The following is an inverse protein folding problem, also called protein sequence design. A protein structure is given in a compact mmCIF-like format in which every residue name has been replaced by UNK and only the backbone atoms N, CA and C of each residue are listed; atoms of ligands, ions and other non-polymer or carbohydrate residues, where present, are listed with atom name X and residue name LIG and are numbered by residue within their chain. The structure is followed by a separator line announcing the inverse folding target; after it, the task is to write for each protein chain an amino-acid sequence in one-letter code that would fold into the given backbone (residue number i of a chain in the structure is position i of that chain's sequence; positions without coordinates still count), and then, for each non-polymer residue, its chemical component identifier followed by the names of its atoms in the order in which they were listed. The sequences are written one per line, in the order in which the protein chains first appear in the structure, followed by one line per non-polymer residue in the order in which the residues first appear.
data_IF_783948730674
#
_entry.id   IF_783948730674
#
_cell.length_a   1.000
_cell.length_b   1.000
_cell.length_c   1.000
_cell.angle_alpha   90.00
_cell.angle_beta   90.00
_cell.angle_gamma   90.00
#
_symmetry.space_group_name_H-M   'P 1'
#
loop_
_entity.id
_entity.type
_entity.pdbx_description
1 polymer ?
#
# COMPACT_ATOMS: atom_id res chain seq x y z
N UNK A 1 -5.94 1.20 -4.13
CA UNK A 1 -4.92 1.34 -5.63
C UNK A 1 -4.46 2.35 -5.20
N UNK A 2 -2.70 2.13 -4.41
CA UNK A 2 -1.67 3.04 -4.05
C UNK A 2 -1.69 4.66 -4.85
N UNK A 3 -2.04 5.97 -3.79
CA UNK A 3 -2.11 7.18 -3.96
C UNK A 3 -0.76 7.85 -3.48
N UNK A 4 -0.13 8.33 -4.34
CA UNK A 4 0.74 9.27 -4.32
C UNK A 4 -0.28 10.67 -3.55
N UNK A 5 -0.08 11.27 -2.53
CA UNK A 5 -0.48 12.43 -2.31
C UNK A 5 -0.03 13.69 -3.07
N UNK A 6 -1.21 14.00 -4.32
CA UNK A 6 -1.08 15.46 -4.69
C UNK A 6 -2.29 16.04 -4.55
N UNK A 7 -1.81 17.33 -3.48
CA UNK A 7 -2.99 18.40 -2.81
C UNK A 7 -2.46 18.99 -4.32
N UNK A 8 -3.77 19.75 -4.98
CA UNK A 8 -4.21 20.45 -6.10
C UNK A 8 -3.74 21.98 -5.57
N UNK A 9 -1.62 22.29 -5.91
CA UNK A 9 -1.51 23.64 -5.64
C UNK A 9 -0.87 23.85 -7.10
N UNK A 10 -1.26 24.55 -7.85
CA UNK A 10 -0.33 25.26 -9.28
C UNK A 10 0.17 23.90 -9.99
N UNK A 11 0.46 24.23 -10.97
CA UNK A 11 1.00 23.26 -12.11
C UNK A 11 2.58 22.62 -12.18
N UNK A 12 3.07 22.90 -10.80
CA UNK A 12 4.52 22.72 -10.62
C UNK A 12 5.41 22.12 -8.57
N UNK A 13 4.10 21.92 -8.17
CA UNK A 13 4.36 21.75 -6.77
C UNK A 13 3.51 20.44 -6.35
N UNK A 14 3.84 19.62 -5.64
CA UNK A 14 2.93 18.29 -5.20
C UNK A 14 3.31 18.51 -3.33
N UNK A 15 2.49 18.27 -2.27
CA UNK A 15 3.31 18.66 -1.15
C UNK A 15 3.31 16.51 -0.82
N UNK A 16 4.60 16.27 -0.44
CA UNK A 16 4.69 14.77 -0.27
C UNK A 16 4.48 14.69 1.33
N UNK A 17 4.71 15.52 2.52
CA UNK A 17 4.25 15.48 3.75
C UNK A 17 3.73 16.89 4.42
N UNK A 18 2.27 16.70 4.80
CA UNK A 18 2.23 17.94 6.15
C UNK A 18 2.47 18.46 7.21
N UNK A 19 2.94 17.92 7.72
CA UNK A 19 3.91 18.02 9.25
C UNK A 19 5.32 17.06 8.95
N UNK A 20 6.21 17.74 9.73
CA UNK A 20 7.37 16.96 9.91
C UNK A 20 7.37 16.14 11.15
N UNK A 21 7.88 14.87 10.61
CA UNK A 21 7.95 13.36 11.32
C UNK A 21 9.21 13.70 12.26
N UNK A 22 9.42 13.67 13.44
CA UNK A 22 10.73 13.35 14.62
C UNK A 22 10.49 12.32 14.90
N UNK A 23 11.54 11.73 15.31
CA UNK A 23 11.70 10.44 15.96
C UNK A 23 12.47 10.34 17.62
N UNK A 24 12.28 9.96 18.68
CA UNK A 24 10.94 9.32 18.88
C UNK A 24 9.74 10.62 18.78
N UNK A 25 8.49 10.24 18.44
CA UNK A 25 7.49 10.95 18.46
C UNK A 25 7.16 11.45 19.65
N UNK A 26 7.22 12.90 19.50
CA UNK A 26 7.38 13.92 21.40
C UNK A 26 6.05 13.73 22.01
N UNK A 27 4.75 13.24 21.43
CA UNK A 27 3.37 13.15 21.58
C UNK A 27 2.78 12.28 20.91
N UNK A 28 1.94 11.81 22.05
CA UNK A 28 0.89 10.54 22.22
C UNK A 28 -0.75 11.60 22.18
N UNK A 29 -0.91 12.11 20.60
CA UNK A 29 -2.49 12.54 20.96
C UNK A 29 -3.58 11.68 19.84
N UNK A 30 -4.44 12.48 19.98
CA UNK A 30 -5.55 11.87 18.70
C UNK A 30 -5.74 12.77 18.05
N UNK A 31 -5.95 12.45 16.39
CA UNK A 31 -5.55 13.68 15.29
C UNK A 31 -6.97 14.41 15.61
N UNK A 32 -7.68 14.81 15.55
CA UNK A 32 -8.73 15.57 15.65
C UNK A 32 -8.29 17.00 15.96
N UNK A 33 -7.25 17.13 16.43
CA UNK A 33 -6.70 18.49 17.89
C UNK A 33 -5.22 18.69 17.06
N UNK A 34 -4.28 17.97 16.38
CA UNK A 34 -3.27 18.38 15.47
C UNK A 34 -3.63 19.36 14.59
N UNK A 35 -4.75 18.83 13.82
CA UNK A 35 -5.47 20.12 12.93
C UNK A 35 -5.96 21.12 13.40
N UNK A 36 -6.09 21.76 14.66
CA UNK A 36 -6.65 22.78 14.68
C UNK A 36 -5.82 23.63 15.37
N UNK A 37 -4.81 23.25 15.84
CA UNK A 37 -3.48 23.81 16.27
C UNK A 37 -2.31 24.40 15.38
N UNK A 38 -2.94 24.45 13.87
CA UNK A 38 -1.89 25.23 13.02
C UNK A 38 -3.00 26.07 12.23
N UNK A 39 -4.03 26.37 12.62
CA UNK A 39 -4.55 27.52 12.17
C UNK A 39 -4.93 28.47 13.54
N UNK A 40 -4.34 28.63 14.37
CA UNK A 40 -4.72 29.45 16.11
C UNK A 40 -3.49 30.36 16.00
N UNK A 41 -3.47 31.60 16.55
CA UNK A 41 -3.08 32.66 16.52
C UNK A 41 -2.26 32.83 17.35
N UNK A 42 -1.39 31.98 18.16
CA UNK A 42 -0.39 32.14 18.97
C UNK A 42 0.92 31.17 18.83
N UNK A 43 1.92 31.63 17.97
CA UNK A 43 3.12 30.96 17.85
C UNK A 43 4.23 32.18 17.86
N UNK A 44 4.45 32.96 18.34
CA UNK A 44 5.62 34.27 18.76
C UNK A 44 7.00 33.58 19.40
N UNK A 45 7.70 33.09 18.25
CA UNK A 45 9.02 32.61 18.79
C UNK A 45 9.55 31.52 17.86
N UNK A 46 11.21 31.88 16.99
CA UNK A 46 11.29 32.03 15.27
C UNK A 46 12.06 30.25 15.85
N UNK A 47 11.38 29.43 14.85
CA UNK A 47 11.76 28.55 14.34
C UNK A 47 11.87 28.40 12.92
N UNK A 48 12.12 27.79 12.05
CA UNK A 48 12.75 28.33 10.45
C UNK A 48 11.77 27.98 9.44
N UNK A 49 11.75 28.78 8.09
CA UNK A 49 10.60 28.69 7.34
C UNK A 49 10.34 27.63 6.74
N UNK A 50 9.52 27.16 6.26
CA UNK A 50 8.52 26.15 5.54
C UNK A 50 9.60 26.57 4.41
N UNK A 51 10.23 25.57 3.67
CA UNK A 51 10.86 25.88 2.33
C UNK A 51 10.08 26.10 1.11
N UNK A 52 10.46 27.11 0.40
CA UNK A 52 9.60 27.63 -0.81
C UNK A 52 7.95 28.24 -0.59
N UNK A 53 8.48 29.50 -0.11
CA UNK A 53 7.69 31.04 -1.14
C UNK A 53 8.49 31.98 -1.44
N UNK A 54 8.09 32.62 -2.62
CA UNK A 54 8.10 34.19 -2.51
C UNK A 54 7.19 34.34 -1.72
N UNK A 55 7.31 35.84 -1.16
CA UNK A 55 6.67 36.78 -0.54
C UNK A 55 5.15 37.43 -1.48
N UNK A 56 4.39 36.94 -0.97
CA UNK A 56 2.83 37.84 -1.48
C UNK A 56 1.72 36.65 -1.41
N UNK A 57 0.97 37.18 0.46
CA UNK A 57 -0.58 36.72 0.38
C UNK A 57 -1.55 37.80 0.14
N UNK A 58 -2.51 37.67 -0.97
CA UNK A 58 -3.45 38.01 -0.88
C UNK A 58 -4.83 37.22 -0.77
N UNK A 59 -5.71 37.71 0.51
CA UNK A 59 -6.49 36.47 0.37
C UNK A 59 -8.16 36.38 -0.64
N UNK A 60 -8.49 35.20 -0.85
CA UNK A 60 -10.10 34.66 -1.10
C UNK A 60 -10.69 34.05 -0.46
N UNK A 61 -12.15 33.74 -0.51
CA UNK A 61 -12.52 33.52 0.50
C UNK A 61 -13.80 32.21 0.83
N UNK A 62 -13.84 31.73 1.21
CA UNK A 62 -14.68 30.45 2.06
C UNK A 62 -15.41 29.62 1.20
N UNK A 63 -14.95 28.70 0.41
CA UNK A 63 -16.14 27.52 0.31
C UNK A 63 -16.05 26.46 -0.20
N UNK A 64 -16.28 25.45 -0.48
CA UNK A 64 -16.38 23.68 0.70
C UNK A 64 -15.65 22.73 0.56
N UNK A 65 -15.55 21.76 1.26
CA UNK A 65 -14.75 20.57 1.30
C UNK A 65 -15.18 19.69 0.13
N UNK A 66 -14.25 19.22 -0.54
CA UNK A 66 -14.75 18.35 -1.75
C UNK A 66 -13.70 17.11 -0.99
N UNK A 67 -14.27 15.93 -0.43
CA UNK A 67 -13.70 14.63 -0.54
C UNK A 67 -13.90 14.08 -2.06
N UNK A 68 -13.13 13.28 -2.48
CA UNK A 68 -12.92 12.00 -3.45
C UNK A 68 -11.74 11.68 -4.44
N UNK A 69 -11.09 10.97 -4.41
CA UNK A 69 -11.17 9.48 -4.28
C UNK A 69 -10.50 8.52 -5.45
N UNK A 70 -9.56 7.41 -4.98
CA UNK A 70 -9.17 6.06 -5.73
C UNK A 70 -10.26 5.82 -5.79
N UNK A 71 -11.16 5.80 -7.28
CA UNK A 71 -12.30 5.46 -7.76
C UNK A 71 -11.66 5.45 -9.49
N UNK A 72 -10.70 4.23 -9.97
CA UNK A 72 -9.90 4.28 -10.70
C UNK A 72 -10.23 2.90 -11.99
N UNK A 73 -10.88 1.85 -10.94
CA UNK A 73 -12.03 0.31 -10.94
C UNK A 73 -13.07 0.21 -11.23
N UNK A 74 -13.92 1.07 -10.81
CA UNK A 74 -14.98 0.53 -11.14
C UNK A 74 -15.97 1.38 -12.76
N UNK A 75 -15.91 0.32 -13.17
CA UNK A 75 -16.76 0.79 -14.83
C UNK A 75 -16.72 1.62 -15.15
N UNK A 76 -16.67 1.74 -16.61
CA UNK A 76 -16.77 2.98 -17.64
C UNK A 76 -17.81 3.81 -18.06
N UNK A 77 -18.62 3.76 -16.46
CA UNK A 77 -19.86 3.85 -16.58
C UNK A 77 -20.00 4.91 -15.57
N UNK A 78 -19.10 6.18 -14.95
CA UNK A 78 -19.09 6.79 -14.14
C UNK A 78 -18.90 8.16 -14.55
N UNK A 79 -19.46 9.06 -15.72
CA UNK A 79 -18.68 10.51 -15.65
C UNK A 79 -17.17 10.80 -16.34
N UNK A 80 -17.18 10.84 -17.69
CA UNK A 80 -16.04 11.33 -18.72
C UNK A 80 -15.64 12.71 -18.20
N UNK A 81 -15.69 13.74 -17.63
CA UNK A 81 -14.98 14.62 -17.25
C UNK A 81 -14.14 14.09 -15.66
N UNK A 82 -14.77 13.82 -14.85
CA UNK A 82 -14.35 13.74 -13.62
C UNK A 82 -12.66 13.03 -14.07
N UNK A 83 -13.16 11.11 -14.57
CA UNK A 83 -11.70 10.62 -15.32
C UNK A 83 -11.16 11.15 -15.87
N UNK A 84 -11.25 11.91 -16.70
CA UNK A 84 -9.90 12.57 -17.76
C UNK A 84 -9.39 13.90 -16.85
N UNK A 85 -9.86 14.39 -15.72
CA UNK A 85 -8.68 15.43 -15.27
C UNK A 85 -8.23 14.42 -14.11
N UNK A 86 -8.54 13.77 -13.50
CA UNK A 86 -7.25 12.56 -13.08
C UNK A 86 -6.30 12.14 -13.72
N UNK A 87 -6.77 11.21 -15.00
CA UNK A 87 -5.66 11.18 -16.32
C UNK A 87 -4.90 12.31 -16.00
N UNK A 88 -5.33 13.48 -16.54
CA UNK A 88 -4.14 14.79 -16.78
C UNK A 88 -3.77 15.19 -15.96
N UNK A 89 -3.71 14.73 -14.76
CA UNK A 89 -3.43 15.12 -13.36
C UNK A 89 -1.90 13.99 -13.15
N UNK A 90 -2.01 12.78 -13.26
CA UNK A 90 -1.61 11.69 -13.24
C UNK A 90 -0.60 11.69 -14.78
N UNK A 91 -0.62 12.30 -15.14
CA UNK A 91 0.49 12.48 -16.75
C UNK A 91 1.41 13.61 -16.55
N UNK A 92 0.71 14.45 -15.83
CA UNK A 92 1.61 15.88 -15.30
C UNK A 92 2.71 15.21 -14.44
N UNK A 93 2.03 14.82 -13.17
CA UNK A 93 2.90 14.18 -12.11
C UNK A 93 3.93 12.73 -12.74
N UNK A 94 3.73 12.28 -13.26
CA UNK A 94 4.77 11.56 -14.29
C UNK A 94 5.74 11.85 -14.93
N UNK A 95 5.01 13.28 -15.59
CA UNK A 95 6.22 13.79 -16.64
C UNK A 95 7.27 14.87 -15.56
N UNK A 96 6.10 15.48 -13.99
CA UNK A 96 7.71 16.31 -13.12
C UNK A 96 8.59 14.83 -12.93
N UNK A 97 7.91 14.09 -11.95
CA UNK A 97 8.94 12.96 -11.76
C UNK A 97 9.69 12.37 -12.75
N UNK A 98 9.77 12.18 -14.23
CA UNK A 98 10.75 11.84 -15.17
C UNK A 98 11.82 12.79 -15.33
N UNK A 99 11.39 14.10 -15.50
CA UNK A 99 12.13 15.42 -15.95
C UNK A 99 13.08 15.38 -14.75
N UNK A 100 12.79 15.14 -13.19
CA UNK A 100 13.31 15.61 -12.21
C UNK A 100 13.66 13.93 -11.11
N UNK A 101 14.20 13.37 -11.71
CA UNK A 101 14.80 11.87 -11.48
C UNK A 101 15.59 12.23 -9.64
N UNK A 102 14.94 11.17 -8.68
CA UNK A 102 15.61 11.06 -7.75
C UNK A 102 14.53 10.72 -6.63
N UNK A 103 15.10 10.03 -5.95
CA UNK A 103 14.27 9.70 -4.53
C UNK A 103 13.95 10.88 -3.71
N UNK A 104 12.95 10.77 -3.07
CA UNK A 104 12.03 11.94 -2.49
C UNK A 104 12.99 12.24 -1.00
N UNK A 105 13.77 11.13 -0.52
CA UNK A 105 14.10 10.99 0.90
C UNK A 105 15.69 11.07 1.09
N UNK A 106 16.15 11.48 -0.49
CA UNK A 106 17.66 11.79 -0.69
C UNK A 106 17.64 13.45 -0.70
N UNK A 107 16.96 14.32 -0.69
CA UNK A 107 17.02 15.83 -0.39
C UNK A 107 16.50 16.53 0.81
N UNK A 108 15.84 17.72 0.72
CA UNK A 108 15.13 18.39 1.23
C UNK A 108 14.46 17.96 2.08
N UNK A 109 13.61 16.80 1.76
CA UNK A 109 12.46 16.40 3.05
C UNK A 109 13.08 14.66 3.80
N UNK A 110 14.06 14.51 3.60
CA UNK A 110 15.05 13.83 4.38
C UNK A 110 15.01 13.63 5.74
N UNK A 111 15.07 14.68 6.27
CA UNK A 111 14.64 15.07 7.70
C UNK A 111 13.44 14.90 8.29
N UNK A 112 12.69 15.04 7.20
CA UNK A 112 10.84 14.77 7.50
C UNK A 112 10.28 13.61 7.71
N UNK A 113 10.85 12.63 6.79
CA UNK A 113 10.20 11.34 6.33
C UNK A 113 10.93 10.16 6.57
N UNK A 114 12.48 10.36 6.56
CA UNK A 114 13.55 9.59 7.27
C UNK A 114 13.55 9.60 9.00
N UNK A 115 14.12 8.66 9.17
CA UNK A 115 13.23 6.94 8.60
C UNK A 115 12.52 5.90 9.51
N UNK A 116 11.34 7.20 8.67
CA UNK A 116 9.91 5.77 8.37
C UNK A 116 9.77 5.70 7.29
N UNK A 117 9.74 6.54 6.03
CA UNK A 117 9.43 5.91 5.06
C UNK A 117 10.25 6.61 3.88
N UNK A 118 11.36 5.90 4.50
CA UNK A 118 12.53 5.96 2.83
C UNK A 118 12.55 5.85 1.76
N UNK A 119 12.74 6.47 0.97
CA UNK A 119 12.84 5.56 -0.39
C UNK A 119 14.06 4.49 -0.52
N UNK A 120 13.82 3.30 -0.34
CA UNK A 120 14.53 2.28 -0.02
C UNK A 120 15.07 1.21 -1.45
N UNK A 121 14.22 1.05 -2.45
CA UNK A 121 13.96 0.11 -3.44
C UNK A 121 14.39 1.75 -4.85
N UNK A 122 14.57 2.37 -4.64
CA UNK A 122 14.63 3.91 -5.19
C UNK A 122 14.05 3.99 -5.87
N UNK A 123 13.39 4.93 -6.72
CA UNK A 123 12.49 5.77 -7.45
C UNK A 123 11.73 5.14 -9.10
N UNK A 124 12.91 4.45 -9.40
CA UNK A 124 12.68 3.65 -10.94
C UNK A 124 11.91 2.69 -11.11
N UNK A 125 11.12 2.10 -10.17
CA UNK A 125 10.19 1.35 -9.80
C UNK A 125 9.24 1.91 -9.76
N UNK A 126 8.93 3.11 -9.31
CA UNK A 126 7.56 3.92 -9.36
C UNK A 126 7.47 4.33 -10.67
N UNK A 127 8.71 4.89 -11.46
CA UNK A 127 8.25 5.61 -12.76
C UNK A 127 7.50 4.21 -13.96
N UNK A 128 8.40 3.21 -13.89
CA UNK A 128 8.02 1.65 -14.73
C UNK A 128 6.56 1.47 -14.00
N UNK A 129 6.34 1.49 -12.60
CA UNK A 129 4.69 1.95 -12.09
C UNK A 129 3.82 2.59 -12.68
N UNK A 130 3.94 3.62 -12.67
CA UNK A 130 3.53 4.81 -13.55
C UNK A 130 2.76 4.91 -14.70
N UNK A 131 4.12 4.44 -15.69
CA UNK A 131 4.05 4.20 -16.75
C UNK A 131 2.84 3.03 -17.65
N UNK A 132 3.19 1.88 -16.90
CA UNK A 132 1.91 0.96 -17.08
C UNK A 132 0.72 1.13 -16.42
N UNK A 133 0.40 2.02 -15.65
CA UNK A 133 -1.20 1.95 -15.09
C UNK A 133 -1.44 3.29 -16.08
N UNK A 134 -0.61 4.48 -16.43
CA UNK A 134 -0.87 5.36 -17.11
C UNK A 134 -1.03 5.00 -19.13
N UNK A 135 -0.36 3.94 -19.51
CA UNK A 135 -0.71 2.87 -20.38
C UNK A 135 -1.99 2.13 -20.17
N UNK A 136 -2.58 1.83 -19.56
CA UNK A 136 -3.97 0.96 -18.94
C UNK A 136 -4.77 2.16 -19.19
N UNK A 137 -4.69 3.61 -18.34
CA UNK A 137 -6.00 4.24 -18.04
C UNK A 137 -6.18 4.91 -19.32
N UNK A 138 -5.21 5.57 -20.04
CA UNK A 138 -5.02 6.39 -21.52
C UNK A 138 -5.46 5.53 -22.32
N UNK A 139 -4.54 4.35 -22.69
CA UNK A 139 -4.56 3.70 -23.74
C UNK A 139 -2.75 4.59 -24.87
N UNK A 140 -2.58 5.50 -24.04
CA UNK A 140 -1.12 6.04 -24.77
C UNK A 140 0.00 5.46 -25.28
N UNK A 141 0.31 4.82 -26.37
CA UNK A 141 1.18 3.96 -26.19
C UNK A 141 3.14 4.89 -26.35
N UNK A 142 2.86 6.14 -25.85
CA UNK A 142 4.12 6.88 -25.10
C UNK A 142 4.59 6.06 -23.90
N UNK A 143 3.54 5.57 -23.48
CA UNK A 143 3.88 5.30 -21.45
C UNK A 143 4.30 4.37 -21.92
N UNK A 144 3.77 3.00 -22.88
CA UNK A 144 4.76 1.82 -23.27
C UNK A 144 5.45 1.98 -23.55
N UNK A 145 5.93 2.49 -24.52
CA UNK A 145 6.84 3.11 -25.58
C UNK A 145 8.10 3.41 -23.87
N UNK A 146 7.76 4.35 -22.82
CA UNK A 146 8.85 4.39 -21.92
C UNK A 146 9.26 2.46 -21.17
N UNK A 147 8.05 2.51 -21.07
CA UNK A 147 8.37 0.83 -20.61
C UNK A 147 9.13 0.18 -20.97
N UNK A 148 8.99 -0.33 -22.45
CA UNK A 148 10.54 -0.82 -23.48
C UNK A 148 11.56 0.05 -23.39
N UNK A 149 11.92 1.07 -23.11
CA UNK A 149 13.62 1.86 -23.30
C UNK A 149 13.77 2.03 -21.86
N UNK A 150 13.17 2.24 -20.66
CA UNK A 150 13.34 2.29 -19.31
C UNK A 150 13.54 0.45 -19.07
N UNK A 151 12.86 -0.18 -19.15
CA UNK A 151 12.35 -1.18 -18.36
C UNK A 151 13.54 -2.09 -17.76
N UNK A 152 14.24 -2.45 -19.04
CA UNK A 152 16.08 -3.32 -18.55
C UNK A 152 16.28 -2.63 -17.57
N UNK A 153 16.73 -1.14 -17.68
CA UNK A 153 17.66 -0.38 -16.37
C UNK A 153 16.54 -0.07 -15.06
N UNK A 154 15.74 -0.07 -15.00
CA UNK A 154 14.58 0.31 -13.54
C UNK A 154 13.73 -1.23 -12.95
N UNK A 155 14.62 -1.96 -13.53
CA UNK A 155 14.57 -3.50 -12.18
C UNK A 155 13.14 -4.58 -13.43
N UNK A 156 13.36 -4.83 -14.27
CA UNK A 156 12.44 -5.61 -15.04
C UNK A 156 12.92 -6.57 -15.00
N UNK A 157 14.17 -6.68 -14.31
CA UNK A 157 14.85 -7.97 -14.40
C UNK A 157 14.96 -8.55 -12.86
N UNK A 158 14.90 -7.54 -12.31
CA UNK A 158 15.18 -7.69 -10.71
C UNK A 158 14.69 -8.30 -9.70
N UNK A 159 14.58 -9.44 -9.28
CA UNK A 159 13.62 -10.10 -8.35
C UNK A 159 13.78 -10.12 -6.92
N UNK A 160 13.43 -8.74 -6.05
CA UNK A 160 13.68 -9.00 -4.63
C UNK A 160 12.25 -9.60 -4.15
N UNK A 161 11.18 -9.71 -5.31
CA UNK A 161 9.79 -10.75 -4.76
C UNK A 161 9.23 -10.05 -3.73
N UNK A 162 9.39 -8.75 -3.84
CA UNK A 162 8.34 -8.27 -2.75
C UNK A 162 7.47 -6.90 -3.41
N UNK A 163 6.54 -7.16 -2.69
CA UNK A 163 5.33 -5.75 -3.50
C UNK A 163 4.84 -5.06 -1.89
N UNK A 164 5.50 -4.11 -1.89
CA UNK A 164 4.91 -2.93 -0.42
C UNK A 164 4.97 -1.37 -1.33
N UNK A 165 4.62 -0.58 0.07
CA UNK A 165 4.72 0.68 -0.08
C UNK A 165 5.66 1.38 -0.96
N UNK A 166 7.33 0.42 -0.54
CA UNK A 166 8.21 0.79 -1.02
C UNK A 166 9.03 0.21 -2.57
N UNK A 167 8.65 -0.43 -2.68
CA UNK A 167 8.72 -1.74 -4.21
C UNK A 167 7.82 -2.28 -4.85
N UNK A 168 7.76 -1.56 -5.98
CA UNK A 168 6.68 -1.45 -6.93
C UNK A 168 6.92 -3.06 -8.21
N UNK A 169 8.14 -3.64 -8.21
CA UNK A 169 8.53 -3.72 -9.34
C UNK A 169 7.47 -5.03 -9.62
N UNK A 170 7.73 -5.97 -8.71
CA UNK A 170 6.54 -7.08 -9.03
C UNK A 170 5.30 -7.08 -9.27
N UNK A 171 4.50 -5.92 -8.46
CA UNK A 171 3.48 -5.33 -8.79
C UNK A 171 3.33 -5.09 -10.87
N UNK A 172 4.39 -4.49 -11.11
CA UNK A 172 4.62 -3.78 -12.56
C UNK A 172 5.05 -5.00 -13.30
N UNK A 173 5.30 -6.28 -13.01
CA UNK A 173 5.50 -6.99 -13.72
C UNK A 173 4.19 -8.14 -13.92
N UNK A 174 3.37 -8.36 -12.93
CA UNK A 174 2.07 -8.64 -12.72
C UNK A 174 1.20 -7.83 -13.67
N UNK A 175 0.77 -6.63 -13.46
CA UNK A 175 0.08 -5.62 -14.09
C UNK A 175 0.63 -5.82 -15.62
N UNK A 176 1.91 -5.60 -15.99
CA UNK A 176 1.98 -6.07 -17.56
C UNK A 176 1.90 -7.35 -18.48
N UNK A 177 2.05 -8.10 -17.28
CA UNK A 177 1.76 -9.38 -17.59
C UNK A 177 0.38 -9.84 -18.53
N UNK A 178 -0.42 -9.60 -17.83
CA UNK A 178 -1.82 -8.56 -18.56
C UNK A 178 -1.96 -8.57 -19.85
N UNK A 179 -1.05 -7.47 -20.12
CA UNK A 179 -1.17 -7.43 -21.43
C UNK A 179 -0.70 -8.34 -22.61
N UNK A 180 0.54 -9.03 -21.95
CA UNK A 180 1.19 -9.91 -22.78
C UNK A 180 0.12 -11.34 -22.60
N UNK A 181 -0.92 -11.84 -21.54
CA UNK A 181 -2.04 -12.71 -21.32
C UNK A 181 -3.40 -12.16 -22.54
N UNK A 182 -3.66 -11.41 -22.68
CA UNK A 182 -5.07 -10.85 -23.04
C UNK A 182 -4.79 -10.81 -24.99
N UNK A 183 -3.68 -10.90 -25.24
CA UNK A 183 -3.57 -10.69 -26.57
C UNK A 183 -3.79 -8.87 -27.25
N UNK A 184 -3.92 -8.35 -26.15
CA UNK A 184 -4.61 -7.15 -25.88
C UNK A 184 -5.09 -6.20 -27.16
N UNK A 185 -6.19 -6.33 -27.60
CA UNK A 185 -6.97 -6.50 -29.04
C UNK A 185 -6.06 -7.42 -30.21
N UNK A 186 -5.44 -8.43 -30.22
CA UNK A 186 -5.09 -9.07 -31.04
C UNK A 186 -3.46 -9.06 -31.58
N UNK A 187 -2.91 -7.71 -30.58
CA UNK A 187 -1.54 -7.32 -30.93
C UNK A 187 -0.83 -8.00 -29.64
N UNK A 188 0.40 -9.12 -30.70
CA UNK A 188 1.98 -8.90 -30.21
C UNK A 188 2.51 -7.85 -29.37
N UNK A 189 2.64 -7.79 -28.43
CA UNK A 189 3.59 -6.37 -28.02
C UNK A 189 4.75 -6.89 -27.61
N UNK A 190 5.96 -6.93 -28.50
CA UNK A 190 7.26 -7.35 -28.50
C UNK A 190 7.74 -7.18 -27.15
N UNK A 191 8.73 -7.28 -26.58
CA UNK A 191 9.53 -7.05 -25.37
C UNK A 191 8.72 -7.15 -24.15
N UNK A 192 7.63 -7.69 -24.16
CA UNK A 192 7.11 -7.67 -22.45
C UNK A 192 7.15 -9.20 -22.25
N UNK A 193 7.58 -9.89 -22.71
CA UNK A 193 7.42 -11.99 -22.29
C UNK A 193 8.57 -11.73 -20.77
N UNK A 194 9.19 -11.02 -20.80
CA UNK A 194 10.21 -11.05 -19.58
C UNK A 194 9.40 -10.92 -18.05
N UNK A 195 8.26 -9.81 -18.54
CA UNK A 195 7.46 -9.37 -17.56
C UNK A 195 5.79 -10.54 -17.08
N UNK A 196 6.06 -11.44 -18.22
CA UNK A 196 5.24 -12.83 -18.08
C UNK A 196 5.65 -13.80 -17.00
N UNK A 197 7.41 -13.84 -17.90
CA UNK A 197 7.87 -14.88 -17.10
C UNK A 197 8.79 -14.42 -15.67
N UNK A 198 8.77 -13.25 -15.17
CA UNK A 198 8.89 -13.06 -13.92
C UNK A 198 8.04 -13.20 -13.16
N UNK A 199 6.65 -12.77 -13.52
CA UNK A 199 5.13 -12.94 -12.88
C UNK A 199 5.42 -14.54 -12.66
N UNK A 200 5.27 -15.47 -13.52
CA UNK A 200 5.52 -16.96 -13.28
C UNK A 200 6.69 -17.16 -12.15
N UNK A 201 7.92 -16.88 -12.49
CA UNK A 201 8.63 -17.19 -11.31
C UNK A 201 8.53 -16.68 -9.75
N UNK A 202 7.83 -15.42 -9.57
CA UNK A 202 7.26 -14.84 -8.30
C UNK A 202 6.07 -15.83 -7.96
N UNK A 203 5.37 -15.95 -8.74
CA UNK A 203 4.12 -17.01 -8.21
C UNK A 203 4.32 -18.45 -8.58
N UNK A 204 5.19 -19.04 -8.98
CA UNK A 204 5.78 -19.90 -8.54
C UNK A 204 6.37 -20.04 -7.02
N UNK A 205 7.60 -19.24 -7.13
CA UNK A 205 8.34 -19.24 -5.52
C UNK A 205 7.10 -19.17 -4.14
N UNK A 206 6.32 -19.20 -4.51
CA UNK A 206 5.14 -19.03 -3.56
C UNK A 206 4.54 -20.39 -3.08
N UNK A 207 4.73 -21.02 -4.22
CA UNK A 207 3.52 -22.59 -4.67
C UNK A 207 4.62 -23.80 -3.65
N UNK A 208 4.37 -24.00 -2.74
CA UNK A 208 4.65 -25.42 -2.31
C UNK A 208 5.07 -26.80 -3.29
N UNK A 209 6.52 -26.55 -3.65
CA UNK A 209 6.74 -27.92 -4.58
C UNK A 209 6.76 -27.39 -5.81
N UNK A 210 6.42 -25.65 -6.23
CA UNK A 210 7.03 -25.21 -7.59
C UNK A 210 8.46 -24.97 -7.32
N UNK A 211 9.02 -24.53 -8.41
CA UNK A 211 10.10 -23.85 -8.79
C UNK A 211 10.12 -22.91 -7.87
N UNK A 212 11.72 -22.78 -7.06
CA UNK A 212 12.22 -21.50 -6.48
C UNK A 212 11.20 -21.57 -5.16
N UNK A 213 10.42 -22.09 -5.19
CA UNK A 213 9.72 -22.10 -3.26
C UNK A 213 10.54 -22.25 -2.63
N UNK A 214 10.35 -21.79 -1.52
CA UNK A 214 11.44 -22.35 -0.36
C UNK A 214 10.40 -21.97 1.09
N UNK A 215 10.75 -23.31 1.80
CA UNK A 215 9.78 -23.47 2.55
C UNK A 215 10.05 -22.42 4.32
N UNK A 216 11.44 -21.58 4.38
CA UNK A 216 11.10 -20.35 5.48
C UNK A 216 10.14 -19.68 4.53
N UNK A 217 9.44 -18.89 3.57
CA UNK A 217 8.57 -18.09 3.14
C UNK A 217 7.47 -18.25 3.86
N UNK A 218 7.13 -19.21 4.84
CA UNK A 218 6.27 -19.68 5.89
C UNK A 218 5.63 -19.99 6.90
N UNK A 219 5.48 -19.31 8.03
CA UNK A 219 5.62 -19.55 9.28
C UNK A 219 5.20 -21.07 9.52
N UNK A 220 4.91 -21.70 10.94
CA UNK A 220 4.54 -23.18 10.78
C UNK A 220 3.00 -23.35 10.42
N UNK A 221 2.33 -22.21 11.18
CA UNK A 221 1.22 -21.93 10.85
C UNK A 221 0.62 -21.40 9.35
N UNK A 222 1.64 -21.54 8.60
CA UNK A 222 1.37 -21.40 7.54
C UNK A 222 0.71 -19.47 6.80
N UNK A 223 1.40 -18.55 7.50
CA UNK A 223 1.22 -16.99 7.10
C UNK A 223 2.51 -16.81 6.40
N UNK A 224 2.17 -16.22 5.31
CA UNK A 224 3.31 -15.76 4.42
C UNK A 224 4.31 -15.07 5.45
N UNK A 225 5.67 -14.94 5.22
CA UNK A 225 6.54 -14.45 5.78
C UNK A 225 7.87 -14.09 5.38
N UNK A 226 7.91 -12.17 5.18
CA UNK A 226 9.19 -11.63 4.55
C UNK A 226 9.86 -10.76 5.53
N UNK A 227 9.08 -10.45 6.38
CA UNK A 227 10.03 -9.52 7.58
C UNK A 227 9.48 -9.44 8.83
N UNK A 228 10.33 -9.06 9.76
CA UNK A 228 9.75 -9.08 11.30
C UNK A 228 8.96 -8.12 12.01
N UNK A 229 8.98 -7.03 11.29
CA UNK A 229 8.04 -6.03 11.40
C UNK A 229 6.96 -5.47 10.43
N UNK A 230 5.96 -5.03 10.85
CA UNK A 230 4.54 -5.49 10.02
C UNK A 230 4.24 -5.68 8.45
N UNK A 231 4.62 -7.39 9.05
CA UNK A 231 4.87 -8.65 8.16
C UNK A 231 3.28 -8.76 7.02
N UNK A 232 1.85 -8.28 7.58
CA UNK A 232 1.08 -8.10 7.35
C UNK A 232 0.81 -7.82 5.76
N UNK A 233 1.62 -6.78 5.40
CA UNK A 233 1.81 -5.63 4.47
C UNK A 233 1.99 -6.11 3.15
N UNK A 234 3.44 -7.38 3.27
CA UNK A 234 3.40 -8.36 2.84
C UNK A 234 2.34 -9.77 2.22
N UNK A 235 2.18 -10.14 3.14
CA UNK A 235 0.87 -10.77 3.33
C UNK A 235 -0.37 -10.50 2.09
N UNK A 236 -0.86 -9.63 2.64
CA UNK A 236 -2.16 -8.54 1.69
C UNK A 236 -1.40 -8.23 0.51
N UNK A 237 -0.56 -7.52 0.00
CA UNK A 237 0.07 -7.49 -0.81
C UNK A 237 -0.10 -9.02 -2.02
N UNK A 238 0.85 -9.65 -1.24
CA UNK A 238 0.58 -10.78 -2.15
C UNK A 238 -0.31 -11.82 -2.38
N UNK A 239 -1.02 -11.30 -1.32
CA UNK A 239 -2.36 -12.07 -1.64
C UNK A 239 -3.22 -11.39 -2.79
N UNK A 240 -3.12 -10.15 -2.77
CA UNK A 240 -3.76 -9.27 -4.06
C UNK A 240 -3.14 -9.79 -5.62
N UNK A 241 -1.58 -9.74 -5.26
CA UNK A 241 -0.91 -10.12 -6.82
C UNK A 241 -1.61 -11.65 -7.00
N UNK A 242 -1.04 -12.53 -6.20
CA UNK A 242 -1.90 -13.81 -6.37
C UNK A 242 -3.28 -13.71 -7.28
N UNK A 243 -4.47 -13.08 -6.59
CA UNK A 243 -5.33 -12.95 -7.28
C UNK A 243 -5.62 -12.53 -8.67
N UNK A 244 -4.83 -11.17 -8.64
CA UNK A 244 -4.84 -10.53 -9.87
C UNK A 244 -4.27 -11.14 -11.24
N UNK A 245 -3.09 -12.04 -10.79
CA UNK A 245 -2.88 -12.87 -11.96
C UNK A 245 -3.56 -13.77 -11.79
N UNK A 246 -3.70 -14.60 -11.08
CA UNK A 246 -5.00 -15.89 -11.68
C UNK A 246 -6.06 -15.46 -11.91
N UNK A 247 -6.39 -14.23 -11.81
CA UNK A 247 -7.59 -13.54 -13.09
C UNK A 247 -7.04 -13.41 -14.16
N UNK A 248 -6.00 -13.09 -14.73
CA UNK A 248 -5.32 -12.93 -15.66
C UNK A 248 -5.34 -13.92 -16.22
N UNK A 249 -4.46 -15.19 -16.01
CA UNK A 249 -4.19 -16.94 -16.43
C UNK A 249 -5.86 -17.05 -16.67
N UNK A 250 -6.73 -17.20 -15.92
CA UNK A 250 -7.86 -17.52 -16.13
C UNK A 250 -8.80 -16.86 -17.65
N UNK A 251 -8.34 -15.63 -17.79
CA UNK A 251 -8.62 -15.11 -18.78
C UNK A 251 -8.47 -14.68 -20.19
N UNK A 252 -7.41 -16.21 -20.05
CA UNK A 252 -6.35 -16.03 -21.24
C UNK A 252 -6.37 -17.32 -21.10
N UNK A 253 -7.36 -18.39 -20.52
CA UNK A 253 -7.09 -19.81 -20.70
C UNK A 253 -5.77 -20.53 -20.47
N UNK A 254 -5.08 -19.72 -19.59
CA UNK A 254 -3.61 -20.22 -19.61
C UNK A 254 -3.35 -20.51 -18.08
N UNK A 255 -2.12 -20.97 -18.37
CA UNK A 255 -1.40 -21.38 -16.24
C UNK A 255 -0.47 -21.01 -16.09
N UNK A 256 0.32 -20.79 -14.85
CA UNK A 256 1.83 -20.02 -14.65
C UNK A 256 2.40 -21.47 -14.91
N UNK A 257 3.52 -20.79 -15.81
CA UNK A 257 4.73 -22.08 -16.49
C UNK A 257 5.66 -22.15 -15.39
N UNK A 258 5.93 -22.91 -13.96
CA UNK A 258 6.69 -22.68 -12.91
C UNK A 258 7.95 -24.20 -12.91
N UNK A 259 7.70 -24.59 -14.06
CA UNK A 259 8.90 -25.60 -14.38
C UNK A 259 8.90 -26.42 -12.98
N UNK A 260 10.40 -27.32 -12.84
CA UNK A 260 10.61 -28.09 -12.27
C UNK A 260 9.39 -30.03 -12.20
N UNK A 261 9.43 -30.65 -10.87
CA UNK A 261 8.97 -31.09 -11.15
C UNK A 261 7.70 -31.54 -11.13
N UNK A 262 7.28 -30.33 -10.28
CA UNK A 262 5.58 -29.68 -10.44
C UNK A 262 4.98 -29.11 -11.92
N UNK A 263 5.66 -29.07 -12.17
CA UNK A 263 5.27 -28.19 -13.88
C UNK A 263 4.60 -27.21 -13.76
N UNK A 264 2.95 -26.99 -14.00
CA UNK A 264 2.06 -26.35 -14.64
C UNK A 264 1.61 -25.86 -13.12
N UNK A 265 0.74 -24.06 -13.03
CA UNK A 265 0.19 -23.97 -11.60
C UNK A 265 -1.21 -23.47 -12.59
N UNK A 266 -2.30 -24.15 -11.65
CA UNK A 266 -3.13 -23.68 -12.50
C UNK A 266 -4.02 -22.46 -11.31
N UNK A 267 -4.95 -21.66 -12.01
CA UNK A 267 -5.38 -20.37 -11.43
C UNK A 267 -6.68 -20.54 -10.37
N UNK A 268 -6.82 -21.87 -9.99
CA UNK A 268 -7.52 -21.95 -9.11
C UNK A 268 -6.59 -22.33 -7.44
N UNK A 269 -5.56 -23.37 -8.02
CA UNK A 269 -4.98 -23.42 -7.07
C UNK A 269 -3.79 -21.46 -6.28
N UNK A 270 -3.62 -20.87 -6.83
CA UNK A 270 -3.57 -19.50 -6.71
C UNK A 270 -4.62 -18.83 -6.00
N UNK A 271 -5.52 -18.77 -6.16
CA UNK A 271 -6.67 -18.13 -5.71
C UNK A 271 -6.95 -19.30 -4.10
N UNK A 272 -6.97 -20.62 -4.40
CA UNK A 272 -6.65 -21.39 -2.43
C UNK A 272 -5.75 -20.62 -1.80
N UNK A 273 -4.32 -20.49 -2.43
CA UNK A 273 -3.41 -19.92 -1.79
C UNK A 273 -3.90 -18.70 -1.14
N UNK A 274 -4.09 -18.06 -2.01
CA UNK A 274 -4.88 -16.31 -1.63
C UNK A 274 -5.69 -16.31 -0.58
N UNK A 275 -6.53 -17.67 -1.09
CA UNK A 275 -8.08 -17.63 0.24
C UNK A 275 -7.30 -18.64 2.03
N UNK A 276 -6.23 -19.20 1.50
CA UNK A 276 -5.16 -19.83 2.79
C UNK A 276 -5.06 -18.26 3.79
N UNK A 277 -4.18 -17.30 3.11
CA UNK A 277 -4.02 -16.24 3.67
C UNK A 277 -5.22 -15.27 4.41
N UNK A 278 -6.31 -14.93 3.43
CA UNK A 278 -7.69 -14.34 4.09
C UNK A 278 -7.92 -15.23 5.30
N UNK A 279 -8.02 -16.33 5.02
CA UNK A 279 -8.61 -17.26 6.33
C UNK A 279 -7.40 -17.08 7.55
N UNK A 280 -6.17 -16.82 7.53
CA UNK A 280 -5.13 -16.98 8.56
C UNK A 280 -5.81 -15.35 9.15
N UNK A 281 -5.44 -14.36 8.38
CA UNK A 281 -5.80 -13.04 8.69
C UNK A 281 -6.99 -13.13 9.41
N UNK A 282 -7.77 -14.06 8.86
CA UNK A 282 -9.10 -13.82 9.64
C UNK A 282 -9.57 -15.04 10.99
N UNK A 283 -8.76 -15.80 11.10
CA UNK A 283 -8.56 -16.45 12.70
C UNK A 283 -8.53 -17.55 12.24
N UNK A 284 -8.25 -18.21 11.28
CA UNK A 284 -7.72 -19.46 10.85
C UNK A 284 -6.05 -19.66 10.78
N UNK A 285 -5.67 -19.49 11.97
CA UNK A 285 -4.43 -19.46 12.66
C UNK A 285 -4.17 -20.02 14.16
N UNK A 286 -2.85 -20.67 13.97
CA UNK A 286 -2.66 -21.67 15.63
C UNK A 286 -2.63 -20.49 16.82
N UNK A 287 -3.14 -19.60 16.82
CA UNK A 287 -3.66 -18.53 17.92
C UNK A 287 -5.45 -18.72 18.28
N UNK A 288 -5.84 -19.16 16.90
CA UNK A 288 -7.14 -18.92 16.75
C UNK A 288 -7.60 -17.48 17.08
N UNK A 289 -6.91 -16.25 16.56
CA UNK A 289 -7.51 -14.29 16.32
C UNK A 289 -7.38 -13.81 15.30
N UNK A 290 -8.22 -13.29 15.38
CA UNK A 290 -8.35 -12.24 14.02
C UNK A 290 -7.26 -11.29 13.79
N UNK A 291 -6.34 -10.92 13.13
CA UNK A 291 -5.45 -9.97 12.98
C UNK A 291 -6.07 -9.31 12.27
N UNK A 292 -8.01 -9.14 11.94
CA UNK A 292 -8.59 -7.69 11.48
C UNK A 292 -9.29 -7.15 12.71
N UNK A 293 -9.40 -6.33 13.07
CA UNK A 293 -9.90 -5.56 14.28
C UNK A 293 -11.13 -5.70 14.43
N UNK A 294 -12.08 -5.94 15.21
CA UNK A 294 -13.42 -6.50 15.18
C UNK A 294 -14.44 -7.57 14.50
N UNK A 295 -13.22 -8.13 14.14
CA UNK A 295 -13.99 -9.42 13.05
C UNK A 295 -13.73 -11.17 13.93
N UNK A 296 -14.84 -11.63 13.70
CA UNK A 296 -14.82 -12.58 14.68
C UNK A 296 -14.49 -12.59 16.65
N UNK A 297 -14.34 -13.75 17.28
CA UNK A 297 -14.47 -13.59 18.53
C UNK A 297 -13.60 -13.23 19.26
N UNK A 298 -12.04 -13.38 18.79
CA UNK A 298 -10.66 -12.51 19.09
C UNK A 298 -10.01 -12.41 18.36
N UNK A 299 -9.92 -10.87 18.66
CA UNK A 299 -8.82 -9.83 17.62
C UNK A 299 -8.30 -9.15 18.88
N UNK A 300 -7.03 -8.09 18.32
CA UNK A 300 -5.90 -7.56 19.03
C UNK A 300 -7.26 -6.34 19.69
N UNK A 301 -6.55 -5.83 21.49
CA UNK A 301 -7.60 -4.89 21.89
C UNK A 301 -6.67 -3.65 22.21
N UNK A 302 -5.20 -3.69 22.08
CA UNK A 302 -4.20 -2.85 22.79
C UNK A 302 -3.64 -2.62 21.33
N UNK A 303 -3.69 -1.41 20.56
CA UNK A 303 -2.77 -1.47 19.03
C UNK A 303 -2.08 -0.23 19.24
N UNK A 304 -1.13 -0.22 18.45
CA UNK A 304 -0.21 0.93 18.33
C UNK A 304 -0.69 2.57 17.40
N UNK A 305 -1.83 2.76 17.82
CA UNK A 305 -2.57 3.88 17.51
C UNK A 305 -3.80 4.73 18.02
N UNK A 306 -3.04 6.06 18.43
CA UNK A 306 -3.49 7.36 19.27
C UNK A 306 -5.00 7.41 19.12
N UNK A 307 -5.36 7.57 17.84
CA UNK A 307 -7.19 7.41 18.11
C UNK A 307 -7.51 5.94 18.16
N UNK A 308 -7.24 5.11 18.71
CA UNK A 308 -7.95 3.83 19.32
C UNK A 308 -7.67 3.84 20.63
N UNK A 309 -6.76 4.08 21.15
CA UNK A 309 -6.35 4.25 22.62
C UNK A 309 -7.41 5.23 23.52
N UNK A 310 -7.15 6.43 22.95
CA UNK A 310 -7.47 7.33 23.55
C UNK A 310 -9.09 7.66 23.21
N UNK A 311 -9.55 8.12 24.37
CA UNK A 311 -11.25 8.19 24.40
C UNK A 311 -11.36 9.37 23.72
N UNK A 312 -12.58 8.97 23.00
CA UNK A 312 -13.36 10.42 21.81
C UNK A 312 -13.68 11.50 22.64
N UNK A 313 -13.32 12.40 21.93
CA UNK A 313 -13.39 13.88 22.27
C UNK A 313 -15.38 14.12 22.72
N UNK A 314 -16.18 13.11 22.56
CA UNK A 314 -17.42 12.65 22.96
C UNK A 314 -17.47 12.74 24.72
N UNK A 315 -16.29 11.84 24.84
CA UNK A 315 -16.71 10.96 26.49
C UNK A 315 -15.17 11.81 27.26
N UNK A 316 -14.77 12.14 26.27
CA UNK A 316 -13.33 12.93 26.60
C UNK A 316 -13.18 14.69 26.17
N UNK A 317 -13.96 15.72 26.79
CA UNK A 317 -13.79 16.69 25.96
C UNK A 317 -12.84 18.02 26.67
N UNK A 318 -12.68 17.79 27.81
CA UNK A 318 -11.08 18.41 27.88
C UNK A 318 -9.82 18.02 27.31
N UNK A 319 -9.08 18.86 26.97
CA UNK A 319 -7.58 18.78 26.06
C UNK A 319 -6.69 18.27 27.34
N UNK A 320 -6.17 16.34 26.57
CA UNK A 320 -5.35 16.08 27.00
C UNK A 320 -3.78 16.16 26.51
N UNK A 321 -3.27 16.65 27.09
CA UNK A 321 -1.86 16.86 26.95
C UNK A 321 -0.74 16.63 26.06
N UNK A 322 0.44 16.45 25.24
CA UNK A 322 1.35 15.71 24.92
C UNK A 322 1.88 14.43 25.71
N UNK A 323 2.67 14.74 26.68
CA UNK A 323 2.90 13.29 27.85
C UNK A 323 2.27 13.13 28.35
N UNK A 324 0.88 13.27 28.74
CA UNK A 324 -0.28 12.77 29.14
C UNK A 324 -0.96 12.03 28.38
N UNK A 325 -0.85 12.09 27.09
CA UNK A 325 -1.25 11.48 25.98
C UNK A 325 -0.23 9.54 26.05
N UNK A 326 0.96 9.61 26.82
CA UNK A 326 1.33 8.53 27.23
C UNK A 326 1.00 7.51 28.34
N UNK A 327 0.19 7.92 28.95
CA UNK A 327 -0.63 7.64 30.14
C UNK A 327 -1.65 6.22 29.01
N UNK A 328 -2.02 6.36 28.02
CA UNK A 328 -2.91 6.18 27.34
C UNK A 328 -2.23 4.51 26.34
N UNK A 329 -0.56 5.35 25.97
CA UNK A 329 0.20 4.15 25.35
C UNK A 329 0.36 3.05 26.22
N UNK A 330 0.36 3.17 27.06
CA UNK A 330 1.58 2.74 28.34
C UNK A 330 0.33 2.11 29.23
N UNK A 331 -0.98 1.79 28.61
CA UNK A 331 -2.05 1.42 29.96
C UNK A 331 -2.13 0.08 29.07
N UNK A 332 -2.55 -0.74 30.68
CA UNK A 332 -2.92 -2.35 30.28
C UNK A 332 -4.34 -2.36 29.88
N UNK A 333 -5.26 -1.45 29.65
CA UNK A 333 -6.82 -1.15 29.19
C UNK A 333 -6.44 -1.34 27.75
N UNK A 334 -8.07 -2.23 27.27
CA UNK A 334 -8.02 -2.15 25.86
C UNK A 334 -8.12 -0.73 25.21
N UNK A 335 -8.51 -0.60 24.08
CA UNK A 335 -8.42 0.20 23.10
C UNK A 335 -9.59 1.22 23.68
N UNK A 336 -9.77 2.53 24.16
CA UNK A 336 -11.29 2.90 24.23
C UNK A 336 -12.18 3.36 23.08
N UNK A 337 -11.83 3.16 21.54
CA UNK A 337 -12.18 3.11 20.62
C UNK A 337 -11.89 1.56 19.54
N UNK A 338 -12.73 1.09 19.39
CA UNK A 338 -12.58 -0.51 18.20
C UNK A 338 -12.10 0.09 17.14
N UNK A 339 -11.54 -0.33 16.19
CA UNK A 339 -10.75 0.73 14.78
C UNK A 339 -11.18 -0.38 14.10
N UNK A 340 -12.49 -0.72 14.14
CA UNK A 340 -12.87 -1.94 13.26
C UNK A 340 -12.37 -1.67 11.80
N UNK A 341 -12.06 -3.72 11.21
CA UNK A 341 -11.67 -2.95 10.30
C UNK A 341 -10.16 -3.38 9.63
N UNK A 342 -9.35 -2.57 10.79
CA UNK A 342 -7.92 -2.29 10.51
C UNK A 342 -7.23 -3.52 10.68
N UNK A 343 -6.09 -3.46 9.85
CA UNK A 343 -5.33 -4.90 9.92
C UNK A 343 -4.05 -4.75 10.78
N UNK A 344 -3.57 -5.41 11.61
CA UNK A 344 -2.70 -4.57 12.81
C UNK A 344 -1.07 -5.60 11.76
N UNK A 345 -0.11 -4.97 12.04
CA UNK A 345 0.96 -5.61 11.23
C UNK A 345 1.55 -7.12 11.39
N UNK A 346 0.71 -8.13 12.52
CA UNK A 346 0.72 -9.40 12.05
C UNK A 346 1.80 -10.35 13.61
N UNK A 347 1.37 -11.62 13.42
CA UNK A 347 2.61 -12.21 14.33
C UNK A 347 3.79 -12.20 13.61
N UNK A 348 4.86 -12.90 14.39
CA UNK A 348 6.35 -13.12 13.89
C UNK A 348 6.08 -14.43 13.00
N UNK A 349 7.81 -14.66 12.80
CA UNK A 349 8.27 -15.92 12.23
C UNK A 349 7.61 -17.15 12.66
N UNK A 350 7.05 -17.20 13.94
CA UNK A 350 6.73 -18.46 14.82
C UNK A 350 5.19 -18.25 15.26
N UNK A 351 4.48 -17.65 14.30
CA UNK A 351 2.97 -17.11 14.78
C UNK A 351 3.43 -17.01 16.51
N UNK A 352 4.00 -16.08 16.88
CA UNK A 352 3.64 -15.70 18.23
C UNK A 352 3.01 -14.27 17.51
N UNK A 353 2.25 -13.45 18.73
CA UNK A 353 1.27 -12.47 18.47
C UNK A 353 1.71 -12.30 19.93
N UNK A 354 1.78 -10.27 20.32
CA UNK A 354 2.05 -10.10 21.68
C UNK A 354 0.83 -8.78 21.56
N UNK A 355 -0.21 -8.52 22.13
CA UNK A 355 -1.61 -7.42 22.02
C UNK A 355 -1.10 -6.41 22.67
N UNK A 356 0.24 -5.83 22.42
CA UNK A 356 0.87 -4.98 22.99
C UNK A 356 0.95 -3.72 22.42
N UNK A 357 0.69 -2.10 22.48
CA UNK A 357 0.72 -1.29 22.03
C UNK A 357 2.38 -0.61 21.79
N UNK A 358 3.02 -0.93 22.75
CA UNK A 358 4.15 -0.81 22.67
C UNK A 358 5.48 -1.89 21.61
N UNK A 359 4.44 -2.93 21.19
CA UNK A 359 4.75 -3.84 20.22
C UNK A 359 4.36 -2.97 18.95
N UNK A 360 5.01 -2.22 18.34
CA UNK A 360 4.68 -1.28 17.28
C UNK A 360 4.57 -2.14 15.88
N UNK A 361 5.67 -3.12 15.53
CA UNK A 361 5.53 -3.88 14.71
C UNK A 361 4.34 -5.45 14.66
N UNK A 362 3.49 -5.51 15.63
CA UNK A 362 3.15 -6.52 15.49
C UNK A 362 1.39 -5.55 15.74
N UNK A 363 1.12 -4.47 16.69
CA UNK A 363 0.50 -3.94 16.64
C UNK A 363 -0.46 -2.93 16.18
N UNK A 364 0.70 -1.95 15.17
CA UNK A 364 0.19 -0.90 14.36
C UNK A 364 -0.25 -1.40 13.51
N UNK A 365 -1.83 -1.00 12.94
CA UNK A 365 -2.11 -1.20 11.48
C UNK A 365 -1.43 -0.02 10.42
N UNK A 366 -1.47 -0.19 9.45
CA UNK A 366 -1.37 0.79 8.32
C UNK A 366 -2.04 0.78 7.18
N UNK A 367 -2.38 1.96 6.18
CA UNK A 367 -3.12 1.96 5.52
C UNK A 367 -2.81 1.13 4.74
N UNK A 368 -1.35 0.98 3.88
CA UNK A 368 -0.76 -0.04 3.09
C UNK A 368 -0.93 -1.38 3.24
N UNK A 369 -1.27 -1.86 4.66
CA UNK A 369 -2.00 -3.24 4.75
C UNK A 369 -3.37 -3.28 4.06
N UNK A 370 -4.25 -2.64 4.69
CA UNK A 370 -5.61 -2.68 4.66
C UNK A 370 -5.75 -2.27 3.11
N UNK A 371 -5.13 -1.50 2.24
CA UNK A 371 -5.05 -1.26 0.95
C UNK A 371 -5.48 -2.16 -0.65
N UNK A 372 -4.46 -3.53 -0.68
CA UNK A 372 -4.53 -4.46 -1.36
C UNK A 372 -5.47 -5.45 -0.66
N UNK A 373 -5.76 -5.62 0.40
CA UNK A 373 -6.44 -6.45 1.08
C UNK A 373 -8.20 -5.88 0.70
N UNK A 374 -8.47 -5.29 0.85
CA UNK A 374 -9.62 -4.50 0.39
C UNK A 374 -10.30 -5.01 -1.18
N UNK A 375 -9.46 -4.82 -2.22
CA UNK A 375 -9.21 -6.03 -3.18
C UNK A 375 -9.64 -7.89 -3.06
N UNK A 376 -8.83 -8.12 -2.22
CA UNK A 376 -8.85 -9.32 -2.17
C UNK A 376 -10.21 -9.91 -1.39
N UNK A 377 -10.92 -9.04 -0.44
CA UNK A 377 -12.22 -9.40 0.11
C UNK A 377 -13.30 -9.03 -0.89
N UNK A 378 -13.01 -7.87 -1.51
CA UNK A 378 -13.79 -7.85 -3.04
C UNK A 378 -13.97 -9.04 -3.72
N UNK A 379 -12.97 -9.54 -4.18
CA UNK A 379 -12.95 -10.68 -4.83
C UNK A 379 -13.99 -11.67 -4.31
N UNK A 380 -13.24 -12.34 -3.29
CA UNK A 380 -14.00 -13.37 -2.58
C UNK A 380 -15.30 -12.87 -2.18
N UNK A 381 -15.67 -12.05 -1.87
CA UNK A 381 -17.26 -11.69 -1.57
C UNK A 381 -17.93 -11.40 -3.22
N UNK A 382 -17.44 -11.23 -3.91
CA UNK A 382 -17.69 -11.48 -5.46
C UNK A 382 -17.99 -12.82 -6.17
N UNK A 383 -17.21 -13.79 -5.93
CA UNK A 383 -17.41 -14.87 -6.07
C UNK A 383 -18.82 -15.81 -5.44
N UNK A 384 -18.82 -15.39 -4.52
CA UNK A 384 -19.94 -16.11 -3.58
C UNK A 384 -21.31 -16.09 -3.91
N UNK A 385 -22.29 -16.91 -4.90
CA UNK A 385 -23.49 -16.86 -5.05
C UNK A 385 -23.80 -17.18 -3.58
N UNK A 386 -24.99 -15.53 -3.01
CA UNK A 386 -26.12 -16.15 -2.19
C UNK A 386 -27.13 -17.07 -3.08
#
# INVERSE_FOLDING_TARGET
MWTWWAGTTTPATTSSSACPWRSPPRCWRGAWRTWASSWGPSCRTPGPPCAGAPTTCSRPPRRPRARSTSRWATRRRTTGAGSARLVRAAVLAFELADRHRGSYSAGALSSAVCPFYCSYSGYEDELLWAAAWLHRASGNATFMAYVRANGAQDGAGDDDYSFSWDDKRIGTKVLLARAVLRRDRGRNLPGLQPYKAHSDSYICSLVPGASGFQAGQYTPGGLLYREGSSNMQYVTATTFLLLAYAKYLRSAGATAACGGGRGEVAPAELVALAKRQVDYILGKNPAGTSYMVGFGDRYPRRLHHRGASMPSVRAHPARIGCDQGFAYLHSAAPDANVLVGAVVGGPDARDGFVDDRDSYGQTEPATYINAPLVGVLAYFAGTTKY
#
